data_IF_002781333066
#
_entry.id   IF_002781333066
#
_cell.length_a   1.000
_cell.length_b   1.000
_cell.length_c   1.000
_cell.angle_alpha   90.00
_cell.angle_beta   90.00
_cell.angle_gamma   90.00
#
_symmetry.space_group_name_H-M   'P 1'
#
loop_
_entity.id
_entity.type
_entity.pdbx_description
1 polymer ?
#
# COMPACT_ATOMS: atom_id res chain seq x y z
N UNK A 1 -42.75 -11.35 -77.19
CA UNK A 1 -41.97 -10.06 -77.16
C UNK A 1 -42.39 -9.43 -75.97
N UNK A 2 -41.66 -9.52 -74.90
CA UNK A 2 -41.93 -9.15 -73.91
C UNK A 2 -41.06 -7.83 -73.31
N UNK A 3 -41.50 -6.83 -72.89
CA UNK A 3 -40.54 -5.50 -72.40
C UNK A 3 -40.65 -5.63 -70.80
N UNK A 4 -39.19 -5.93 -70.22
CA UNK A 4 -39.20 -5.44 -68.96
C UNK A 4 -38.82 -4.73 -68.60
N UNK A 5 -39.46 -4.09 -67.75
CA UNK A 5 -39.30 -2.33 -66.69
C UNK A 5 -37.81 -2.47 -65.67
N UNK A 6 -37.36 -1.38 -66.12
CA UNK A 6 -36.10 -1.62 -64.93
C UNK A 6 -36.43 -0.93 -63.61
N UNK A 7 -36.09 -1.86 -62.51
CA UNK A 7 -36.24 -1.48 -61.26
C UNK A 7 -35.58 -0.49 -60.57
N UNK A 8 -36.34 0.59 -59.85
CA UNK A 8 -35.67 1.40 -58.74
C UNK A 8 -34.90 0.74 -57.89
N UNK A 9 -33.80 0.61 -57.80
CA UNK A 9 -32.88 0.90 -56.40
C UNK A 9 -31.64 2.01 -56.61
N UNK A 10 -31.39 2.72 -55.92
CA UNK A 10 -30.89 3.37 -56.13
C UNK A 10 -31.59 4.75 -54.81
N UNK A 11 -30.88 5.12 -53.73
CA UNK A 11 -30.69 6.13 -53.11
C UNK A 11 -30.80 5.33 -51.61
N UNK A 12 -30.33 4.73 -50.64
CA UNK A 12 -30.14 5.23 -49.50
C UNK A 12 -29.17 4.29 -48.88
N UNK A 13 -27.82 5.35 -49.01
CA UNK A 13 -26.51 4.75 -48.81
C UNK A 13 -26.21 6.39 -48.18
N UNK A 14 -26.11 6.84 -47.14
CA UNK A 14 -25.75 8.28 -46.79
C UNK A 14 -25.77 9.04 -45.54
N UNK A 15 -27.06 8.15 -44.51
CA UNK A 15 -26.69 8.56 -43.01
C UNK A 15 -26.62 7.71 -42.04
N UNK A 16 -26.22 6.16 -42.31
CA UNK A 16 -25.59 5.63 -41.13
C UNK A 16 -24.35 5.45 -40.61
N UNK A 17 -23.59 6.84 -41.60
CA UNK A 17 -21.89 6.90 -41.40
C UNK A 17 -21.82 7.83 -39.88
N UNK A 18 -22.55 8.76 -39.54
CA UNK A 18 -22.58 10.41 -38.98
C UNK A 18 -22.83 10.02 -37.83
N UNK A 19 -23.82 8.70 -36.84
CA UNK A 19 -23.85 8.68 -35.98
C UNK A 19 -22.92 7.44 -35.53
N UNK A 20 -22.20 6.64 -36.21
CA UNK A 20 -21.04 5.75 -35.15
C UNK A 20 -20.38 6.65 -34.57
N UNK A 21 -19.92 7.80 -34.97
CA UNK A 21 -18.33 9.15 -34.87
C UNK A 21 -18.63 9.39 -33.28
N UNK A 22 -19.94 9.57 -33.03
CA UNK A 22 -20.04 9.94 -31.54
C UNK A 22 -20.76 9.08 -30.68
N UNK A 23 -20.00 8.02 -30.60
CA UNK A 23 -20.23 7.11 -29.20
C UNK A 23 -18.51 6.85 -28.70
N UNK A 24 -17.99 7.11 -29.21
CA UNK A 24 -16.42 7.01 -28.91
C UNK A 24 -15.72 7.49 -28.01
N UNK A 25 -16.51 8.95 -27.25
CA UNK A 25 -15.32 9.66 -26.48
C UNK A 25 -16.19 9.92 -24.97
N UNK A 26 -16.52 8.57 -24.96
CA UNK A 26 -16.90 8.72 -22.89
C UNK A 26 -16.96 7.67 -22.42
N UNK A 27 -14.99 7.41 -22.11
CA UNK A 27 -14.48 6.33 -21.79
C UNK A 27 -14.29 7.16 -19.77
N UNK A 28 -15.15 6.26 -19.12
CA UNK A 28 -14.75 7.35 -17.82
C UNK A 28 -13.76 7.18 -17.66
N UNK A 29 -13.19 8.96 -17.39
CA UNK A 29 -12.25 9.49 -17.06
C UNK A 29 -11.57 8.79 -15.74
N UNK A 30 -10.72 7.98 -15.77
CA UNK A 30 -10.21 7.47 -14.28
C UNK A 30 -9.96 8.43 -13.70
N UNK A 31 -9.99 8.81 -12.32
CA UNK A 31 -9.80 9.73 -11.64
C UNK A 31 -8.51 9.67 -11.39
N UNK A 32 -7.86 11.04 -11.52
CA UNK A 32 -6.13 11.08 -11.46
C UNK A 32 -6.13 10.61 -9.83
N UNK A 33 -5.31 10.12 -9.80
CA UNK A 33 -4.84 9.98 -8.06
C UNK A 33 -4.73 11.43 -7.51
N UNK A 34 -5.02 11.61 -6.45
CA UNK A 34 -4.44 12.80 -6.02
C UNK A 34 -2.76 13.15 -5.68
N UNK A 35 -2.50 13.76 -6.37
CA UNK A 35 -1.46 14.30 -6.00
C UNK A 35 -0.82 14.23 -4.61
N UNK A 36 0.20 13.53 -3.88
CA UNK A 36 0.11 13.64 -2.31
C UNK A 36 1.32 14.92 -2.02
N UNK A 37 1.34 15.73 -1.38
CA UNK A 37 1.40 16.74 -1.14
C UNK A 37 2.64 16.05 0.71
N UNK A 38 4.15 15.93 0.00
CA UNK A 38 4.51 15.77 1.56
C UNK A 38 4.72 16.66 2.10
N UNK A 39 4.94 17.80 1.87
CA UNK A 39 4.54 18.95 3.44
C UNK A 39 3.55 18.38 4.17
N UNK A 40 2.40 17.67 3.69
CA UNK A 40 1.18 17.86 4.92
C UNK A 40 1.74 16.37 5.62
N UNK A 41 2.81 15.71 5.49
CA UNK A 41 3.25 14.70 6.41
C UNK A 41 3.82 14.81 7.93
N UNK A 42 3.39 15.26 8.98
CA UNK A 42 4.24 16.00 10.03
C UNK A 42 4.87 15.29 10.84
N UNK A 43 4.74 14.20 10.73
CA UNK A 43 5.59 13.35 11.45
C UNK A 43 6.93 12.10 10.97
N UNK A 44 7.87 12.04 11.40
CA UNK A 44 8.89 11.20 11.41
C UNK A 44 8.92 10.00 11.93
N UNK A 45 8.23 9.82 12.81
CA UNK A 45 7.85 8.83 13.57
C UNK A 45 6.62 8.44 14.20
N UNK A 46 5.84 7.25 14.35
CA UNK A 46 4.99 6.97 15.50
C UNK A 46 5.53 5.38 15.26
N UNK A 47 4.79 5.01 16.91
CA UNK A 47 4.70 3.68 17.25
C UNK A 47 3.15 3.19 17.55
N UNK A 48 2.88 2.47 17.05
CA UNK A 48 1.15 2.15 17.23
C UNK A 48 1.35 0.43 18.24
N UNK A 49 0.71 -0.06 19.17
CA UNK A 49 0.51 -0.82 20.04
C UNK A 49 -0.85 -1.73 20.41
N UNK A 50 -0.90 -3.18 20.32
CA UNK A 50 -2.00 -3.49 20.93
C UNK A 50 -1.78 -4.74 21.99
N UNK A 51 -2.53 -4.62 22.73
CA UNK A 51 -2.41 -6.21 23.99
C UNK A 51 -3.97 -6.15 24.21
N UNK A 52 -4.02 -8.15 23.97
CA UNK A 52 -5.06 -8.47 24.10
C UNK A 52 -4.74 -9.95 24.45
N UNK A 53 -5.33 -10.44 26.19
CA UNK A 53 -4.91 -11.68 26.51
C UNK A 53 -3.68 -12.51 26.65
N UNK A 54 -2.82 -11.44 26.81
CA UNK A 54 -1.43 -11.39 26.95
C UNK A 54 -0.61 -11.85 25.34
N UNK A 55 -1.22 -11.08 24.61
CA UNK A 55 -0.37 -11.03 23.42
C UNK A 55 -0.26 -9.71 22.92
N UNK A 56 0.87 -9.22 22.65
CA UNK A 56 1.09 -8.09 22.23
C UNK A 56 1.58 -7.73 20.94
N UNK A 57 1.34 -6.71 19.81
CA UNK A 57 1.53 -6.42 18.36
C UNK A 57 2.04 -4.90 18.89
N UNK A 58 3.66 -4.68 18.36
CA UNK A 58 4.20 -2.99 18.24
C UNK A 58 4.68 -3.03 17.18
N UNK A 59 4.07 -1.81 16.53
CA UNK A 59 4.30 -1.54 15.49
C UNK A 59 5.20 -0.37 14.98
N UNK A 60 5.67 -0.24 14.82
CA UNK A 60 7.14 1.09 14.51
C UNK A 60 6.89 1.53 13.10
N UNK A 61 6.37 2.96 12.66
CA UNK A 61 6.74 3.16 10.97
C UNK A 61 7.47 4.44 11.60
N UNK A 62 8.69 4.69 10.30
CA UNK A 62 9.52 5.91 10.68
C UNK A 62 9.60 6.26 8.91
N UNK A 63 10.08 7.59 8.44
CA UNK A 63 9.86 7.88 7.22
C UNK A 63 11.29 9.06 6.78
N UNK A 64 12.27 8.64 6.24
CA UNK A 64 13.50 9.88 6.08
C UNK A 64 13.13 9.71 4.77
N UNK A 65 13.57 11.26 3.81
CA UNK A 65 13.93 11.75 2.85
C UNK A 65 15.15 11.80 2.46
N UNK A 66 15.60 10.97 1.69
CA UNK A 66 16.35 10.94 0.98
C UNK A 66 16.79 11.30 -0.70
N UNK A 67 18.48 11.56 -0.75
CA UNK A 67 18.82 11.94 -2.40
C UNK A 67 19.03 10.73 -2.90
N UNK A 68 17.72 10.84 -3.99
CA UNK A 68 17.44 9.74 -4.95
C UNK A 68 18.84 9.25 -5.39
N UNK A 69 20.08 9.93 -6.10
CA UNK A 69 21.37 9.50 -7.01
C UNK A 69 22.10 8.86 -5.57
N UNK A 70 21.85 9.01 -4.18
CA UNK A 70 22.52 8.14 -3.39
C UNK A 70 21.88 6.40 -3.13
N UNK A 71 20.55 6.58 -3.58
CA UNK A 71 20.28 5.16 -3.80
C UNK A 71 20.25 4.47 -4.55
N UNK A 72 20.15 5.13 -5.65
CA UNK A 72 20.08 4.82 -7.05
C UNK A 72 20.60 3.08 -7.30
N UNK A 73 21.55 2.93 -6.47
CA UNK A 73 22.47 1.25 -6.89
C UNK A 73 21.83 1.02 -6.16
N UNK A 74 21.07 0.60 -4.97
CA UNK A 74 20.55 -0.70 -4.72
C UNK A 74 18.92 -0.89 -5.57
N UNK A 75 18.56 -0.44 -6.14
CA UNK A 75 17.78 -0.62 -6.91
C UNK A 75 17.82 -0.81 -8.73
N UNK A 76 18.55 -0.53 -9.31
CA UNK A 76 19.07 -0.30 -10.29
C UNK A 76 20.46 -1.22 -10.86
N UNK A 77 20.52 -1.59 -11.90
CA UNK A 77 19.59 -2.16 -12.48
C UNK A 77 19.20 -3.58 -11.87
N UNK A 78 17.69 -3.59 -12.06
CA UNK A 78 16.54 -3.90 -11.61
C UNK A 78 16.63 -5.81 -12.17
N UNK A 79 16.72 -6.96 -11.39
CA UNK A 79 16.82 -8.69 -12.12
C UNK A 79 15.76 -8.75 -13.42
N UNK A 80 14.96 -7.76 -13.88
CA UNK A 80 13.71 -8.05 -14.59
C UNK A 80 12.69 -6.56 -14.90
N UNK A 81 12.56 -6.44 -16.16
CA UNK A 81 11.20 -5.24 -16.52
C UNK A 81 12.20 -4.48 -16.28
N UNK A 82 11.28 -2.94 -16.66
CA UNK A 82 11.78 -2.00 -16.42
C UNK A 82 11.71 -1.02 -15.37
N UNK A 83 12.56 -0.46 -14.23
CA UNK A 83 12.22 -0.02 -13.35
C UNK A 83 12.06 1.28 -13.12
N UNK A 84 11.39 1.91 -12.65
CA UNK A 84 10.42 3.09 -12.30
C UNK A 84 11.89 4.23 -11.61
N UNK A 85 12.19 4.75 -12.32
CA UNK A 85 13.06 6.20 -12.29
C UNK A 85 12.03 7.35 -11.31
N UNK A 86 12.98 7.87 -9.99
CA UNK A 86 12.30 8.86 -9.52
C UNK A 86 12.10 10.27 -10.34
N UNK A 87 11.06 10.66 -10.22
CA UNK A 87 10.75 11.91 -10.80
C UNK A 87 11.33 13.08 -10.44
N UNK A 88 12.05 13.07 -9.01
CA UNK A 88 12.54 14.47 -8.38
C UNK A 88 14.04 13.89 -7.48
N UNK A 89 14.74 14.54 -7.42
CA UNK A 89 15.75 14.78 -6.60
C UNK A 89 15.65 14.10 -5.33
N UNK A 90 14.94 13.56 -4.81
CA UNK A 90 14.59 12.86 -3.64
C UNK A 90 13.26 11.91 -3.51
N UNK A 91 13.42 10.86 -2.49
CA UNK A 91 12.72 9.64 -2.08
C UNK A 91 12.06 9.82 -0.85
N UNK A 92 11.67 9.00 -0.37
CA UNK A 92 11.13 8.55 0.61
C UNK A 92 11.49 7.34 1.36
N UNK A 93 11.96 7.06 1.78
CA UNK A 93 12.20 5.65 2.75
C UNK A 93 11.68 5.80 3.75
N UNK A 94 10.60 4.65 3.61
CA UNK A 94 9.65 4.18 4.92
C UNK A 94 9.93 2.73 5.35
N UNK A 95 10.04 3.20 6.48
CA UNK A 95 10.65 1.64 7.59
C UNK A 95 9.50 1.28 8.17
N UNK A 96 8.90 -0.21 8.41
CA UNK A 96 8.13 -0.45 9.20
C UNK A 96 8.45 -1.83 9.84
N UNK A 97 8.78 -1.48 11.56
CA UNK A 97 9.14 -2.70 12.27
C UNK A 97 7.74 -3.48 12.79
N UNK A 98 7.47 -4.38 12.71
CA UNK A 98 6.49 -5.10 13.50
C UNK A 98 6.92 -6.14 14.47
N UNK A 99 6.58 -5.99 15.57
CA UNK A 99 6.84 -7.42 16.57
C UNK A 99 5.84 -8.21 17.03
N UNK A 100 5.45 -9.02 17.03
CA UNK A 100 4.48 -9.56 17.42
C UNK A 100 4.28 -10.91 18.28
N UNK A 101 4.06 -10.60 19.76
CA UNK A 101 4.29 -11.43 20.58
C UNK A 101 3.06 -12.38 21.40
N UNK A 102 3.30 -13.51 21.13
CA UNK A 102 1.97 -14.19 20.62
C UNK A 102 2.39 -15.10 22.83
N UNK A 103 1.30 -15.24 23.87
CA UNK A 103 2.00 -16.06 24.70
C UNK A 103 1.98 -17.64 24.66
N UNK A 104 3.37 -18.05 25.01
CA UNK A 104 4.09 -19.31 24.74
C UNK A 104 4.72 -19.72 23.75
N UNK A 105 4.70 -18.55 22.89
CA UNK A 105 5.35 -18.64 21.69
C UNK A 105 6.64 -17.33 21.24
N UNK A 106 7.58 -18.18 20.07
CA UNK A 106 8.86 -17.26 20.06
C UNK A 106 7.78 -15.84 19.10
N UNK A 107 8.32 -14.79 19.48
CA UNK A 107 7.96 -13.51 19.31
C UNK A 107 8.62 -13.55 17.41
N UNK A 108 7.92 -13.28 16.82
CA UNK A 108 8.17 -12.92 15.68
C UNK A 108 8.44 -11.42 15.30
N UNK A 109 8.98 -10.97 14.34
CA UNK A 109 9.39 -10.17 13.78
C UNK A 109 10.03 -10.08 12.54
N UNK A 110 9.10 -8.56 12.15
CA UNK A 110 8.67 -8.46 10.67
C UNK A 110 9.75 -7.05 10.51
N UNK A 111 10.56 -6.84 9.76
CA UNK A 111 11.13 -5.30 9.07
C UNK A 111 11.05 -5.40 7.86
N UNK A 112 10.05 -4.04 7.55
CA UNK A 112 10.26 -4.02 5.91
C UNK A 112 10.67 -2.48 5.80
N UNK A 113 11.28 -1.91 4.82
CA UNK A 113 12.14 -0.95 3.82
C UNK A 113 10.98 -0.53 2.89
N UNK A 114 10.56 0.62 2.32
CA UNK A 114 9.98 0.39 0.90
C UNK A 114 10.79 2.02 0.81
N UNK A 115 11.28 1.99 -0.53
CA UNK A 115 11.81 3.32 -1.17
C UNK A 115 10.71 3.70 -2.56
N UNK A 116 10.53 5.07 -2.31
CA UNK A 116 9.43 5.44 -3.07
C UNK A 116 9.46 7.05 -3.44
N UNK A 117 8.95 7.32 -4.71
CA UNK A 117 8.72 9.04 -4.95
C UNK A 117 7.25 9.12 -4.16
N UNK A 118 8.14 10.51 -3.65
CA UNK A 118 6.71 10.86 -2.47
C UNK A 118 5.95 12.05 -3.44
N UNK A 119 5.57 12.10 -4.33
CA UNK A 119 5.05 13.07 -5.22
C UNK A 119 3.80 12.18 -5.87
N UNK A 120 3.87 10.74 -5.73
CA UNK A 120 2.68 9.77 -6.37
C UNK A 120 2.85 9.01 -5.41
N UNK A 121 3.55 7.86 -5.15
CA UNK A 121 3.86 6.89 -3.82
C UNK A 121 4.34 5.91 -4.87
N UNK A 122 5.11 6.48 -6.03
CA UNK A 122 5.38 5.21 -6.89
C UNK A 122 6.50 4.74 -6.24
N UNK A 123 6.40 2.55 -6.25
CA UNK A 123 7.13 2.22 -5.19
C UNK A 123 8.56 1.80 -6.02
N UNK A 124 9.47 2.01 -5.84
CA UNK A 124 10.79 1.44 -6.44
C UNK A 124 11.44 0.53 -5.94
N UNK A 125 11.89 -0.41 -4.54
CA UNK A 125 12.25 -1.20 -4.05
C UNK A 125 12.01 -1.37 -2.70
N UNK A 126 11.95 -2.64 -2.30
CA UNK A 126 11.41 -3.05 -0.93
C UNK A 126 12.15 -4.02 -0.43
N UNK A 127 12.78 -4.14 0.45
CA UNK A 127 12.86 -5.28 1.45
C UNK A 127 12.56 -5.80 2.73
N UNK A 128 11.86 -6.90 3.09
CA UNK A 128 11.27 -7.91 3.86
C UNK A 128 11.98 -8.76 4.34
N UNK A 129 11.79 -8.20 5.67
CA UNK A 129 12.85 -9.56 6.58
C UNK A 129 11.61 -9.78 7.55
N UNK A 130 11.95 -11.08 7.71
CA UNK A 130 10.93 -12.05 9.01
C UNK A 130 12.08 -13.09 9.70
N UNK A 131 11.87 -13.09 10.81
CA UNK A 131 12.74 -13.57 11.51
C UNK A 131 11.57 -13.96 13.15
N UNK A 132 11.94 -15.54 13.87
CA UNK A 132 11.56 -15.88 14.53
C UNK A 132 9.94 -17.22 14.16
N UNK A 133 9.50 -17.25 13.39
CA UNK A 133 9.27 -18.30 12.56
C UNK A 133 8.77 -18.19 11.05
N UNK A 134 9.24 -18.99 10.48
CA UNK A 134 9.07 -18.98 8.96
C UNK A 134 9.62 -17.75 8.39
N UNK A 135 10.81 -18.08 8.67
CA UNK A 135 12.41 -16.87 8.48
C UNK A 135 12.53 -16.60 6.73
N UNK A 136 12.37 -15.55 6.39
CA UNK A 136 12.81 -15.08 5.45
C UNK A 136 13.20 -13.72 5.28
N UNK A 137 14.37 -13.77 4.19
CA UNK A 137 14.15 -12.13 3.07
C UNK A 137 14.28 -11.83 2.07
N UNK A 138 13.27 -10.93 2.08
CA UNK A 138 12.66 -10.81 0.46
C UNK A 138 13.00 -8.85 -0.04
N UNK A 139 13.60 -9.23 -1.25
CA UNK A 139 13.44 -7.65 -2.12
C UNK A 139 12.90 -8.39 -3.35
N UNK A 140 11.96 -7.03 -3.19
CA UNK A 140 11.47 -6.59 -4.63
C UNK A 140 11.62 -5.62 -5.19
N UNK A 141 11.77 -5.25 -6.46
CA UNK A 141 12.07 -4.62 -7.68
C UNK A 141 10.49 -4.42 -8.35
N UNK A 142 10.16 -2.88 -7.99
CA UNK A 142 8.78 -2.35 -8.72
C UNK A 142 9.62 -1.89 -10.14
N UNK A 143 8.52 -2.49 -10.86
CA UNK A 143 9.22 -2.22 -12.69
C UNK A 143 7.49 -1.89 -13.32
N UNK A 144 7.48 -1.17 -14.74
CA UNK A 144 6.16 -1.04 -15.12
C UNK A 144 5.85 -2.24 -15.73
N UNK A 145 6.36 -3.07 -15.76
CA UNK A 145 5.19 -4.38 -16.28
C UNK A 145 4.90 -5.47 -14.66
N UNK A 146 5.55 -5.18 -13.96
CA UNK A 146 5.92 -6.01 -12.78
C UNK A 146 6.23 -6.29 -11.43
N UNK A 147 5.96 -6.74 -10.71
CA UNK A 147 6.85 -7.10 -9.57
C UNK A 147 7.89 -8.22 -9.05
N UNK A 148 9.21 -8.23 -9.65
CA UNK A 148 10.68 -9.06 -9.48
C UNK A 148 10.39 -9.09 -8.17
N UNK A 149 10.33 -10.45 -7.50
CA UNK A 149 10.81 -10.92 -5.96
C UNK A 149 11.75 -11.90 -5.80
N UNK A 150 12.90 -11.57 -5.17
CA UNK A 150 13.69 -12.29 -4.83
C UNK A 150 14.03 -13.17 -3.42
N UNK A 151 13.55 -14.26 -2.52
CA UNK A 151 13.28 -14.43 -1.66
C UNK A 151 14.48 -15.64 -0.89
N UNK A 152 15.05 -15.25 0.00
CA UNK A 152 16.00 -16.08 0.79
C UNK A 152 15.43 -16.90 2.11
N UNK A 153 16.19 -18.21 2.36
CA UNK A 153 15.19 -18.64 3.29
C UNK A 153 16.91 -19.37 4.23
N UNK A 154 16.36 -19.56 5.52
CA UNK A 154 17.67 -20.14 6.01
C UNK A 154 17.57 -21.86 5.77
N UNK A 155 18.40 -22.75 5.23
CA UNK A 155 18.09 -23.81 4.95
C UNK A 155 18.22 -24.80 6.80
N UNK A 156 18.83 -24.34 7.35
CA UNK A 156 19.11 -24.82 8.91
C UNK A 156 19.26 -23.42 10.10
N UNK A 157 18.71 -24.12 11.18
CA UNK A 157 18.90 -23.00 12.67
C UNK A 157 19.98 -22.40 12.41
N UNK A 158 21.02 -23.69 12.09
CA UNK A 158 22.64 -22.42 12.47
C UNK A 158 22.92 -21.26 10.98
N UNK A 159 21.95 -21.70 9.76
CA UNK A 159 21.40 -20.36 9.32
C UNK A 159 20.92 -19.08 9.61
N UNK A 160 19.45 -19.96 10.09
CA UNK A 160 18.55 -19.07 10.38
C UNK A 160 19.69 -17.61 11.64
N UNK A 161 20.78 -18.02 12.13
CA UNK A 161 21.36 -17.05 13.29
C UNK A 161 22.64 -16.37 12.10
N UNK A 162 22.60 -16.36 11.30
CA UNK A 162 23.24 -15.62 10.28
C UNK A 162 22.78 -14.43 9.89
N UNK A 163 23.17 -13.00 9.26
CA UNK A 163 22.51 -12.10 8.41
C UNK A 163 21.52 -12.73 7.19
N UNK A 164 20.49 -12.22 7.40
CA UNK A 164 19.40 -12.57 6.55
C UNK A 164 20.15 -13.22 4.65
N UNK A 165 21.05 -11.93 4.39
CA UNK A 165 21.37 -11.85 3.60
C UNK A 165 22.54 -12.96 2.67
N UNK A 166 22.73 -13.91 3.68
CA UNK A 166 23.61 -14.65 3.25
C UNK A 166 23.01 -15.82 3.18
N UNK A 167 21.13 -16.04 3.62
CA UNK A 167 20.85 -17.64 3.75
C UNK A 167 20.67 -18.38 2.07
N UNK A 168 20.93 -19.65 2.17
CA UNK A 168 21.30 -20.02 0.88
C UNK A 168 20.15 -20.92 -0.04
N UNK A 169 18.79 -21.13 0.76
CA UNK A 169 17.88 -21.13 -0.18
C UNK A 169 17.06 -19.71 -0.90
N UNK A 170 17.43 -19.95 -2.31
CA UNK A 170 17.15 -18.80 -2.92
C UNK A 170 15.92 -19.21 -3.73
N UNK A 171 14.63 -18.29 -3.59
CA UNK A 171 13.67 -18.26 -4.54
C UNK A 171 13.40 -16.55 -5.43
N UNK A 172 13.02 -17.15 -7.24
CA UNK A 172 13.30 -15.81 -7.46
C UNK A 172 11.70 -16.26 -8.53
N UNK A 173 10.71 -14.99 -8.14
CA UNK A 173 9.77 -14.88 -9.11
C UNK A 173 9.18 -13.74 -9.32
N UNK A 174 8.70 -13.57 -10.67
CA UNK A 174 8.52 -12.31 -11.25
C UNK A 174 6.84 -12.47 -11.23
N UNK A 175 6.32 -11.01 -10.81
CA UNK A 175 4.61 -11.29 -10.97
C UNK A 175 4.08 -9.90 -12.00
N UNK A 176 3.98 -10.44 -13.09
CA UNK A 176 3.49 -9.73 -14.19
C UNK A 176 2.44 -8.51 -13.79
N UNK A 177 2.36 -7.63 -14.24
CA UNK A 177 0.64 -7.07 -13.93
C UNK A 177 -0.45 -7.54 -14.17
N UNK A 178 -0.17 -7.82 -15.66
CA UNK A 178 -0.98 -8.16 -16.91
C UNK A 178 -2.41 -7.50 -17.28
N UNK A 179 -3.59 -7.83 -16.85
CA UNK A 179 -4.93 -7.77 -17.42
C UNK A 179 -5.48 -6.92 -15.75
N UNK A 180 -5.06 -7.69 -14.91
CA UNK A 180 -5.23 -7.49 -13.61
C UNK A 180 -5.07 -5.51 -13.40
N UNK A 181 -4.15 -5.64 -13.90
CA UNK A 181 -3.71 -3.89 -13.95
C UNK A 181 -4.42 -3.10 -14.39
N UNK A 182 -5.09 -3.30 -15.88
CA UNK A 182 -6.02 -2.59 -16.78
C UNK A 182 -6.85 -1.86 -15.48
N UNK A 183 -7.02 -0.44 -15.76
CA UNK A 183 -7.55 0.54 -14.90
C UNK A 183 -7.04 0.67 -13.69
N UNK A 184 -5.73 0.36 -13.36
CA UNK A 184 -5.33 0.81 -12.38
C UNK A 184 -3.75 1.93 -13.02
N UNK A 185 -4.27 3.36 -12.97
CA UNK A 185 -3.34 3.92 -13.09
C UNK A 185 -1.64 3.90 -12.81
N UNK A 186 -1.29 3.65 -11.43
CA UNK A 186 -0.14 2.81 -11.08
C UNK A 186 -1.06 1.77 -9.84
N UNK A 187 0.34 0.96 -9.50
CA UNK A 187 0.52 -0.25 -8.50
C UNK A 187 1.31 0.25 -7.36
N UNK A 188 0.54 0.66 -6.37
CA UNK A 188 1.38 1.15 -5.11
C UNK A 188 1.95 -0.38 -4.08
N UNK A 189 2.92 0.04 -3.06
CA UNK A 189 3.13 -1.09 -2.26
C UNK A 189 2.22 -0.46 -1.04
N UNK A 190 1.83 -1.90 0.10
CA UNK A 190 0.82 -1.49 0.73
C UNK A 190 1.19 -0.79 1.67
N UNK A 191 2.55 -0.90 2.45
CA UNK A 191 2.83 0.15 3.58
C UNK A 191 2.50 1.65 2.98
N UNK A 192 2.92 1.69 2.04
CA UNK A 192 2.66 3.49 1.51
C UNK A 192 1.83 3.91 1.92
N UNK A 193 0.66 3.03 2.12
CA UNK A 193 -0.84 3.66 2.01
C UNK A 193 -1.28 5.01 3.56
N UNK A 194 -0.28 4.35 4.43
CA UNK A 194 -0.13 5.34 5.56
C UNK A 194 0.52 6.31 5.52
N UNK A 195 1.40 6.50 4.40
CA UNK A 195 2.14 7.69 4.38
C UNK A 195 0.86 8.38 3.30
N UNK A 196 0.58 8.10 2.21
CA UNK A 196 -1.01 8.67 1.43
C UNK A 196 -1.53 9.18 1.84
N UNK A 197 -2.41 8.46 3.08
CA UNK A 197 -3.70 9.10 4.02
C UNK A 197 -3.19 9.97 4.12
N UNK A 198 -1.63 10.53 4.73
CA UNK A 198 -1.10 11.93 5.36
C UNK A 198 -1.08 13.02 4.82
N UNK A 199 -0.64 12.20 3.14
CA UNK A 199 -0.05 13.59 2.45
C UNK A 199 -1.22 13.89 1.76
N UNK A 200 -2.79 13.39 1.56
CA UNK A 200 -3.49 13.65 0.70
C UNK A 200 -4.59 14.29 1.84
N UNK A 201 -5.03 15.40 1.11
CA UNK A 201 -6.68 16.51 2.05
C UNK A 201 -7.77 15.32 2.27
N UNK A 202 -7.92 15.26 3.73
CA UNK A 202 -9.67 14.49 3.63
C UNK A 202 -10.66 14.61 2.80
N UNK A 203 -10.71 16.21 2.08
CA UNK A 203 -11.90 16.83 1.20
C UNK A 203 -12.09 16.31 -0.01
N UNK A 204 -10.50 15.71 -0.31
CA UNK A 204 -10.59 14.82 -2.10
C UNK A 204 -10.94 13.56 -1.18
N UNK A 205 -10.88 12.97 -0.14
CA UNK A 205 -11.48 11.76 0.26
C UNK A 205 -12.95 11.42 0.12
N UNK A 206 -13.59 12.69 0.49
CA UNK A 206 -14.82 13.12 0.27
C UNK A 206 -15.30 11.61 -1.39
N UNK A 207 -15.84 10.82 -0.76
CA UNK A 207 -16.04 9.54 -2.21
C UNK A 207 -15.44 8.55 -1.74
N UNK A 208 -15.69 7.64 -2.33
CA UNK A 208 -14.87 6.32 -2.76
C UNK A 208 -13.43 6.29 -4.00
N UNK A 209 -12.20 6.86 -2.98
CA UNK A 209 -11.18 6.76 -3.60
C UNK A 209 -10.63 5.25 -3.63
N UNK A 210 -10.07 4.84 -4.86
CA UNK A 210 -9.11 3.81 -4.40
C UNK A 210 -8.40 3.78 -4.93
N UNK A 211 -7.12 2.57 -4.80
CA UNK A 211 -5.75 2.75 -5.72
C UNK A 211 -5.74 1.45 -5.57
N UNK A 212 -4.63 1.22 -6.64
CA UNK A 212 -3.92 -0.23 -6.62
C UNK A 212 -3.50 -1.08 -5.84
N UNK A 213 -2.97 -1.52 -5.19
CA UNK A 213 -1.86 -2.13 -4.22
C UNK A 213 -1.22 -3.54 -4.85
N UNK A 214 0.05 -3.56 -5.04
CA UNK A 214 0.72 -5.05 -4.98
C UNK A 214 0.62 -5.52 -3.73
N UNK A 215 0.11 -6.24 -3.29
CA UNK A 215 0.25 -7.22 -1.89
C UNK A 215 -0.22 -8.99 -1.87
N UNK A 216 0.74 -9.51 -1.28
CA UNK A 216 1.05 -10.99 -1.08
C UNK A 216 0.75 -11.53 -2.41
N UNK A 217 1.67 -11.28 -3.77
CA UNK A 217 1.94 -11.85 -4.92
C UNK A 217 1.06 -11.45 -5.83
N UNK A 218 -0.50 -10.70 -5.65
CA UNK A 218 -1.97 -9.87 -6.49
C UNK A 218 -2.24 -8.28 -6.37
N UNK A 219 -2.56 -8.09 -7.52
CA UNK A 219 -3.25 -6.55 -7.25
C UNK A 219 -4.26 -6.24 -6.66
N UNK A 220 -4.63 -5.68 -5.57
CA UNK A 220 -5.73 -5.15 -4.97
C UNK A 220 -6.06 -4.01 -5.29
N UNK A 221 -7.21 -3.57 -5.41
CA UNK A 221 -8.41 -2.50 -5.51
C UNK A 221 -8.28 -2.46 -4.08
N UNK A 222 -7.26 -1.24 -3.61
CA UNK A 222 -8.20 -0.67 -1.80
C UNK A 222 -9.13 0.69 -2.27
N UNK A 223 -10.24 0.04 -1.50
CA UNK A 223 -11.46 1.00 -1.59
C UNK A 223 -11.20 2.02 -0.15
N UNK A 224 -10.89 3.50 0.31
CA UNK A 224 -11.63 4.30 0.68
C UNK A 224 -12.50 4.95 1.13
N UNK A 225 -13.25 4.73 2.37
CA UNK A 225 -14.26 5.11 3.14
C UNK A 225 -14.84 6.34 4.12
N UNK A 226 -14.46 7.50 3.67
CA UNK A 226 -14.69 8.06 5.14
C UNK A 226 -16.27 8.05 5.52
N UNK A 227 -16.17 7.42 7.09
CA UNK A 227 -17.48 7.57 7.83
C UNK A 227 -17.33 8.85 8.68
N UNK A 228 -18.57 8.70 9.71
CA UNK A 228 -18.86 9.43 10.50
C UNK A 228 -17.46 9.79 11.64
N UNK A 229 -17.42 10.89 12.14
CA UNK A 229 -16.34 11.27 13.65
C UNK A 229 -16.71 10.64 14.41
N UNK A 230 -15.50 10.18 15.07
CA UNK A 230 -15.76 9.15 16.34
C UNK A 230 -14.88 9.86 17.60
N UNK A 231 -15.37 10.06 18.87
CA UNK A 231 -14.19 10.26 19.68
C UNK A 231 -13.68 9.15 20.03
N UNK A 232 -12.49 9.28 20.08
CA UNK A 232 -11.52 8.22 20.88
C UNK A 232 -10.73 8.33 22.07
N UNK A 233 -10.79 7.31 22.80
CA UNK A 233 -9.67 7.16 23.96
C UNK A 233 -7.88 7.55 23.40
N UNK A 234 -6.99 8.96 23.75
CA UNK A 234 -5.61 8.53 23.20
C UNK A 234 -4.78 8.41 24.42
N UNK A 235 -3.71 7.74 24.13
CA UNK A 235 -2.72 8.26 25.86
C UNK A 235 -1.64 7.99 24.66
N UNK A 236 -0.39 9.22 24.18
CA UNK A 236 0.42 8.63 23.68
C UNK A 236 1.47 9.82 24.05
N UNK A 237 2.08 9.78 23.83
CA UNK A 237 3.94 10.69 24.28
C UNK A 237 3.47 11.25 22.29
N UNK A 238 4.14 12.55 22.60
CA UNK A 238 3.98 13.12 21.18
C UNK A 238 5.15 14.24 21.19
N UNK A 239 6.03 14.05 20.53
CA UNK A 239 7.88 15.05 20.53
C UNK A 239 7.57 15.46 19.73
N UNK A 240 8.17 16.72 19.95
CA UNK A 240 8.87 18.01 19.01
C UNK A 240 9.77 18.55 18.60
N UNK A 241 10.54 19.47 18.04
CA UNK A 241 11.59 20.06 18.48
C UNK A 241 11.88 20.54 19.56
N UNK A 242 10.08 21.53 20.00
CA UNK A 242 9.95 21.88 21.00
C UNK A 242 9.91 21.42 22.41
N UNK A 243 10.05 20.32 22.40
CA UNK A 243 9.94 19.29 23.17
C UNK A 243 8.92 18.34 23.86
N UNK A 244 8.48 17.38 24.42
CA UNK A 244 7.51 15.91 24.87
C UNK A 244 6.29 16.58 25.29
N UNK A 245 5.23 16.10 24.95
CA UNK A 245 4.05 16.49 25.79
C UNK A 245 2.94 15.06 25.41
N UNK A 246 2.48 14.75 26.79
CA UNK A 246 1.88 13.76 26.51
C UNK A 246 0.44 13.74 26.21
N UNK A 247 -0.17 13.74 25.58
CA UNK A 247 -1.50 13.34 24.96
C UNK A 247 -2.54 12.57 25.59
N UNK A 248 -3.55 12.97 26.92
CA UNK A 248 -4.37 11.73 27.23
C UNK A 248 -5.86 12.27 27.09
N UNK A 249 -7.07 11.78 27.30
CA UNK A 249 -8.09 11.91 27.27
C UNK A 249 -8.96 11.68 25.90
N UNK A 250 -9.85 11.89 25.66
CA UNK A 250 -10.77 11.92 24.31
C UNK A 250 -10.30 12.79 23.58
N UNK A 251 -10.67 12.43 22.19
CA UNK A 251 -10.21 13.30 20.88
C UNK A 251 -10.90 12.45 19.76
N UNK A 252 -11.41 13.84 18.60
CA UNK A 252 -12.62 13.74 17.84
C UNK A 252 -11.09 12.29 16.94
N UNK A 253 -12.09 11.65 16.20
CA UNK A 253 -10.88 11.42 15.25
C UNK A 253 -11.95 11.14 13.68
N UNK A 254 -11.27 11.13 12.83
CA UNK A 254 -12.09 11.02 11.26
C UNK A 254 -11.72 9.41 11.38
N UNK A 255 -12.75 8.99 10.87
CA UNK A 255 -13.00 7.08 10.77
C UNK A 255 -12.82 7.08 9.03
N UNK A 256 -11.86 6.04 8.49
CA UNK A 256 -11.60 5.71 7.54
C UNK A 256 -11.93 4.14 7.77
N UNK A 257 -13.00 3.57 6.80
CA UNK A 257 -12.84 2.32 6.48
C UNK A 257 -11.76 2.00 4.95
N UNK A 258 -11.30 0.68 5.17
CA UNK A 258 -10.66 0.07 4.26
C UNK A 258 -10.97 -1.06 3.85
N UNK A 259 -11.27 -1.26 2.71
CA UNK A 259 -11.72 -2.04 1.82
C UNK A 259 -10.35 -3.07 0.85
N UNK A 260 -10.18 -4.07 0.55
CA UNK A 260 -9.46 -4.69 -0.63
C UNK A 260 -10.20 -5.50 -1.10
N UNK A 261 -9.82 -5.51 -2.53
CA UNK A 261 -10.58 -6.42 -3.54
C UNK A 261 -9.41 -6.93 -4.36
N UNK A 262 -8.98 -8.49 -4.76
CA UNK A 262 -8.08 -9.05 -5.42
C UNK A 262 -8.69 -8.75 -6.80
N UNK A 263 -7.60 -8.48 -7.49
CA UNK A 263 -7.80 -7.59 -8.77
C UNK A 263 -7.19 -9.07 -10.20
N UNK A 264 -7.37 -10.01 -9.47
CA UNK A 264 -7.08 -11.91 -10.41
C UNK A 264 -7.57 -12.90 -9.31
N UNK A 265 -7.35 -13.83 -10.11
CA UNK A 265 -7.10 -15.02 -9.59
C UNK A 265 -5.60 -15.87 -9.53
N UNK A 266 -5.32 -16.28 -7.86
CA UNK A 266 -4.48 -16.82 -7.81
C UNK A 266 -4.79 -18.12 -7.30
N UNK A 267 -4.31 -19.54 -8.11
CA UNK A 267 -4.59 -20.38 -7.38
C UNK A 267 -3.39 -20.69 -6.86
N UNK A 268 -3.37 -20.73 -5.24
CA UNK A 268 -2.62 -21.18 -4.02
C UNK A 268 -3.20 -20.90 -2.99
N UNK A 269 -2.85 -21.53 -2.33
CA UNK A 269 -2.97 -21.32 -0.61
C UNK A 269 -2.51 -19.35 0.09
N UNK A 270 -3.40 -18.63 -0.20
CA UNK A 270 -3.06 -17.48 0.49
C UNK A 270 -3.59 -17.30 1.83
N UNK A 271 -3.27 -17.05 2.56
CA UNK A 271 -3.07 -16.63 3.66
C UNK A 271 -3.69 -15.41 3.50
N UNK A 272 -5.24 -15.07 3.68
CA UNK A 272 -5.70 -13.96 3.57
C UNK A 272 -5.58 -13.15 4.64
N UNK A 273 -4.46 -12.29 5.01
CA UNK A 273 -4.43 -11.27 5.71
C UNK A 273 -4.52 -9.89 6.23
N UNK A 274 -5.77 -9.47 5.10
CA UNK A 274 -6.74 -8.37 4.58
C UNK A 274 -7.83 -8.94 4.69
N UNK A 275 -8.64 -9.64 5.95
CA UNK A 275 -9.80 -10.06 6.20
C UNK A 275 -10.38 -8.87 6.27
N UNK A 276 -11.29 -7.92 5.56
CA UNK A 276 -12.46 -7.64 5.82
C UNK A 276 -12.30 -6.49 7.17
N UNK A 277 -13.05 -5.42 6.42
CA UNK A 277 -12.92 -4.17 7.71
C UNK A 277 -11.78 -3.80 8.40
N UNK A 278 -10.71 -3.29 7.90
CA UNK A 278 -10.00 -2.34 8.28
C UNK A 278 -10.15 -0.96 8.48
N UNK A 279 -10.14 -0.97 9.61
CA UNK A 279 -10.50 0.75 10.44
C UNK A 279 -9.49 1.75 10.26
N UNK A 280 -9.16 2.82 10.29
CA UNK A 280 -8.17 3.76 10.28
C UNK A 280 -9.10 4.43 10.84
N UNK A 281 -8.36 5.07 12.57
CA UNK A 281 -9.00 6.61 12.75
C UNK A 281 -7.46 7.39 12.73
N UNK A 282 -8.05 8.72 12.10
CA UNK A 282 -6.94 9.49 12.18
C UNK A 282 -7.45 10.96 12.78
N UNK A 283 -6.81 11.92 13.15
CA UNK A 283 -7.03 12.92 13.41
C UNK A 283 -7.68 14.16 13.17
N UNK A 284 -8.47 14.94 12.89
CA UNK A 284 -9.70 15.97 12.46
C UNK A 284 -9.23 16.12 11.13
N UNK A 285 -7.58 16.56 11.09
CA UNK A 285 -6.86 17.40 10.11
C UNK A 285 -6.65 15.75 9.21
N UNK A 286 -6.51 14.65 9.42
CA UNK A 286 -6.57 13.21 8.98
C UNK A 286 -4.90 13.14 8.44
N UNK A 287 -3.97 13.52 9.28
CA UNK A 287 -2.41 13.56 9.36
C UNK A 287 -1.84 12.98 10.23
N UNK A 288 -2.52 12.83 11.08
CA UNK A 288 -1.92 11.54 12.44
C UNK A 288 -2.97 10.40 12.55
N UNK A 289 -1.93 9.13 12.08
CA UNK A 289 -2.85 7.80 12.97
C UNK A 289 -2.72 7.66 14.06
N UNK A 290 -4.46 7.39 14.75
CA UNK A 290 -4.43 7.57 16.28
C UNK A 290 -4.51 5.90 16.33
N UNK A 291 -5.71 5.33 15.49
CA UNK A 291 -5.80 4.21 16.21
C UNK A 291 -5.83 3.36 14.80
N UNK A 292 -5.29 1.93 14.57
CA UNK A 292 -5.30 0.79 13.39
C UNK A 292 -6.22 -0.16 14.50
N UNK A 293 -7.88 -0.66 13.60
CA UNK A 293 -8.60 -1.57 14.16
C UNK A 293 -8.41 -3.03 12.89
N UNK A 294 -8.20 -3.84 13.31
CA UNK A 294 -8.11 -5.03 12.48
C UNK A 294 -8.53 -6.86 13.05
N UNK A 295 -8.80 -7.31 12.39
CA UNK A 295 -9.71 -8.87 12.25
C UNK A 295 -8.02 -9.70 12.46
N UNK A 296 -7.37 -10.24 13.34
CA UNK A 296 -6.45 -11.63 13.34
C UNK A 296 -6.72 -12.76 13.40
N UNK A 297 -6.57 -13.53 12.67
CA UNK A 297 -7.02 -14.84 12.95
C UNK A 297 -6.48 -15.31 14.24
N UNK A 298 -7.37 -16.12 14.71
CA UNK A 298 -7.12 -17.19 15.97
C UNK A 298 -7.05 -15.82 17.52
N UNK A 299 -7.15 -14.51 17.38
CA UNK A 299 -6.75 -13.00 18.02
C UNK A 299 -8.02 -13.32 18.15
N UNK A 300 -8.84 -12.55 16.95
CA UNK A 300 -9.73 -11.55 16.92
C UNK A 300 -9.69 -10.22 16.27
N UNK A 301 -10.41 -9.52 16.93
CA UNK A 301 -10.54 -7.95 16.88
C UNK A 301 -9.31 -7.61 17.38
N UNK A 302 -7.94 -6.36 16.98
CA UNK A 302 -7.09 -6.02 17.84
C UNK A 302 -7.08 -4.46 17.46
N UNK A 303 -7.00 -3.30 18.05
CA UNK A 303 -6.84 -2.29 18.32
C UNK A 303 -5.32 -1.60 18.31
N UNK A 304 -4.95 -1.31 17.26
CA UNK A 304 -3.11 -0.90 17.62
C UNK A 304 -3.54 0.85 17.71
N UNK A 305 -3.20 0.97 18.91
CA UNK A 305 -3.26 2.48 19.48
C UNK A 305 -1.84 2.74 19.63
N UNK A 306 -2.07 4.51 18.88
CA UNK A 306 -0.72 5.06 19.09
C UNK A 306 -0.15 5.41 20.57
N UNK A 307 0.82 5.28 20.53
CA UNK A 307 1.80 5.31 21.89
C UNK A 307 3.02 6.67 21.78
N UNK A 308 3.57 6.61 20.94
CA UNK A 308 4.65 7.32 20.51
C UNK A 308 4.74 8.19 19.29
N UNK A 309 4.53 9.49 18.79
CA UNK A 309 4.73 10.62 17.90
C UNK A 309 5.46 11.33 17.66
N UNK A 310 6.81 11.72 16.77
CA UNK A 310 7.83 12.39 16.32
C UNK A 310 7.21 13.01 15.51
N UNK A 311 6.88 14.88 15.63
CA UNK A 311 6.63 15.66 14.80
C UNK A 311 8.07 16.00 13.94
N UNK A 312 7.35 16.60 12.75
CA UNK A 312 8.84 17.75 12.60
C UNK A 312 9.06 19.11 12.94
#
# INVERSE_FOLDING_TARGET
>A
MAWKRPSAAGRRLGQGLLAAILLMVLAPAVPAQPAADPGRVPWTFFALQAERLGNRITTEVRIATLPAAAERARFLPGPKGVPFSPSGPELVKLSVTTVIEILGRQPVRIDSHVWFDPRDGTPLFRIRTRTGVDDYHQLFWFTREGVFRRQREPASSVEAARPPESWSKLGEHFYPYGPAAQGCPQVLETSILIYLLSATPITERQGASSVCVFHKRLIHRVSFFSEAAKTVSVDFLEKTPAGENRRSGAMPAQRIRIESQPLGTYRGDVEEFFEDDMLLHVSPDGRLPLMVSCELPLIGRMELRLKEIHLK
#
